data_IF_075595769046
#
_entry.id   IF_075595769046
#
_cell.length_a   1.000
_cell.length_b   1.000
_cell.length_c   1.000
_cell.angle_alpha   90.00
_cell.angle_beta   90.00
_cell.angle_gamma   90.00
#
_symmetry.space_group_name_H-M   'P 1'
#
loop_
_entity.id
_entity.type
_entity.pdbx_description
1 polymer ?
#
# COMPACT_ATOMS: atom_id res chain seq x y z
N UNK A 1 -48.00 35.79 -0.82
CA UNK A 1 -48.35 37.58 -1.57
C UNK A 1 -47.03 38.12 -2.28
N UNK A 2 -46.52 37.90 -3.26
CA UNK A 2 -45.92 39.00 -4.12
C UNK A 2 -45.25 39.70 -3.05
N UNK A 3 -43.91 39.70 -3.88
CA UNK A 3 -43.56 40.34 -5.26
C UNK A 3 -41.66 40.75 -5.36
N UNK A 4 -40.90 40.08 -5.70
CA UNK A 4 -40.61 40.90 -7.52
C UNK A 4 -39.92 42.51 -7.19
N UNK A 5 -38.23 42.72 -7.58
CA UNK A 5 -37.92 42.45 -8.69
C UNK A 5 -36.46 42.97 -9.04
N UNK A 6 -35.72 42.83 -9.37
CA UNK A 6 -34.78 43.09 -10.64
C UNK A 6 -33.96 43.79 -9.96
N UNK A 7 -32.19 44.10 -11.12
CA UNK A 7 -32.12 43.61 -12.31
C UNK A 7 -30.49 43.61 -12.01
N UNK A 8 -30.52 42.65 -12.74
CA UNK A 8 -28.94 42.07 -14.48
C UNK A 8 -28.40 42.79 -14.77
N UNK A 9 -26.92 42.63 -14.67
CA UNK A 9 -25.83 42.80 -15.41
C UNK A 9 -25.26 41.42 -15.39
N UNK A 10 -25.79 40.35 -16.48
CA UNK A 10 -25.20 40.33 -17.92
C UNK A 10 -23.83 40.36 -18.39
N UNK A 11 -23.01 39.32 -18.16
CA UNK A 11 -22.08 39.13 -19.08
C UNK A 11 -21.86 37.40 -19.91
N UNK A 12 -22.01 37.57 -20.54
CA UNK A 12 -22.05 36.08 -21.52
C UNK A 12 -20.97 35.60 -22.36
N UNK A 13 -20.21 34.17 -22.33
CA UNK A 13 -19.41 33.91 -22.82
C UNK A 13 -19.48 32.59 -22.90
N UNK A 14 -19.85 31.67 -23.92
CA UNK A 14 -19.58 31.14 -25.00
C UNK A 14 -19.18 29.73 -24.59
N UNK A 15 -19.10 28.76 -25.51
CA UNK A 15 -19.67 27.99 -26.68
C UNK A 15 -19.84 26.39 -26.07
N UNK A 16 -20.80 26.11 -27.04
CA UNK A 16 -20.76 24.97 -28.27
C UNK A 16 -19.91 23.54 -27.57
N UNK A 17 -21.12 22.63 -27.16
CA UNK A 17 -21.21 21.19 -27.30
C UNK A 17 -20.96 21.02 -28.86
N UNK A 18 -20.02 19.71 -28.45
CA UNK A 18 -20.14 18.64 -29.56
C UNK A 18 -19.17 17.96 -29.65
N UNK A 19 -19.34 16.49 -29.14
CA UNK A 19 -18.34 14.99 -30.10
C UNK A 19 -17.27 14.58 -30.24
N UNK A 20 -17.00 13.35 -29.54
CA UNK A 20 -16.73 12.30 -30.76
C UNK A 20 -14.80 12.26 -31.17
N UNK A 21 -14.30 11.55 -29.98
CA UNK A 21 -13.27 10.65 -30.66
C UNK A 21 -12.67 9.06 -29.72
N UNK A 22 -13.12 7.52 -30.26
CA UNK A 22 -12.63 6.53 -30.11
C UNK A 22 -11.37 6.01 -30.09
N UNK A 23 -11.28 5.06 -29.25
CA UNK A 23 -9.60 4.23 -29.12
C UNK A 23 -9.27 3.81 -30.44
N UNK A 24 -7.91 3.57 -30.45
CA UNK A 24 -7.57 1.79 -30.47
C UNK A 24 -6.35 1.46 -29.75
N UNK A 25 -5.98 0.79 -28.60
CA UNK A 25 -5.63 -0.47 -28.92
C UNK A 25 -4.06 -0.55 -29.49
N UNK A 26 -3.26 -1.12 -29.14
CA UNK A 26 -2.63 -1.81 -29.16
C UNK A 26 -1.05 -2.07 -30.32
N UNK A 27 0.11 -1.97 -29.33
CA UNK A 27 1.15 -3.06 -30.51
C UNK A 27 2.43 -3.75 -29.35
N UNK A 28 1.99 -4.89 -29.84
CA UNK A 28 3.22 -5.95 -28.95
C UNK A 28 3.98 -6.03 -29.75
N UNK A 29 5.30 -6.23 -29.96
CA UNK A 29 6.59 -6.68 -30.49
C UNK A 29 7.28 -7.31 -29.16
N UNK A 30 7.79 -8.39 -29.72
CA UNK A 30 9.10 -9.45 -28.89
C UNK A 30 9.75 -9.04 -29.54
N UNK A 31 11.45 -9.20 -28.94
CA UNK A 31 12.79 -9.93 -29.27
C UNK A 31 13.43 -10.01 -28.15
N UNK A 32 13.67 -11.31 -27.89
CA UNK A 32 15.28 -12.18 -28.10
C UNK A 32 16.01 -11.49 -26.27
N UNK A 33 16.05 -12.24 -25.71
CA UNK A 33 17.00 -13.42 -25.36
C UNK A 33 18.54 -12.36 -25.21
N UNK A 34 18.52 -11.44 -23.48
CA UNK A 34 20.03 -11.49 -23.80
C UNK A 34 20.01 -12.53 -22.19
N UNK A 35 21.02 -13.71 -21.76
CA UNK A 35 21.40 -13.55 -20.63
C UNK A 35 22.05 -13.01 -19.74
N UNK A 36 21.71 -13.09 -18.62
CA UNK A 36 22.24 -12.50 -17.56
C UNK A 36 23.22 -13.35 -16.83
N UNK A 37 24.66 -13.16 -17.57
CA UNK A 37 25.62 -13.40 -16.42
C UNK A 37 25.95 -12.21 -15.33
N UNK A 38 25.04 -12.99 -14.33
CA UNK A 38 25.69 -12.35 -13.02
C UNK A 38 27.21 -13.14 -12.46
N UNK A 39 27.75 -12.05 -12.51
CA UNK A 39 28.83 -11.93 -11.62
C UNK A 39 28.49 -12.17 -10.43
N UNK A 40 28.48 -12.91 -9.03
CA UNK A 40 28.05 -13.16 -7.95
C UNK A 40 29.22 -12.75 -7.05
N UNK A 41 28.80 -11.40 -6.74
CA UNK A 41 30.13 -10.57 -5.13
C UNK A 41 29.20 -9.91 -4.81
N UNK A 42 29.11 -10.24 -3.47
CA UNK A 42 28.58 -9.49 -2.62
C UNK A 42 27.17 -8.48 -2.67
N UNK A 43 25.95 -9.45 -2.31
CA UNK A 43 24.92 -8.93 -1.48
C UNK A 43 23.41 -9.60 -2.02
N UNK A 44 23.17 -10.86 -1.80
CA UNK A 44 22.70 -12.30 -2.72
C UNK A 44 21.09 -12.17 -1.66
N UNK A 45 20.19 -11.15 -2.39
CA UNK A 45 18.76 -11.29 -2.13
C UNK A 45 18.43 -10.35 -2.73
N UNK A 46 18.07 -11.08 -4.53
CA UNK A 46 17.01 -10.66 -5.19
C UNK A 46 16.00 -11.34 -5.51
N UNK A 47 15.01 -10.75 -4.60
CA UNK A 47 13.55 -10.98 -4.27
C UNK A 47 12.81 -10.02 -4.57
N UNK A 48 12.93 -10.42 -5.91
CA UNK A 48 11.59 -9.66 -6.76
C UNK A 48 10.39 -9.91 -6.28
N UNK A 49 9.82 -10.89 -5.73
CA UNK A 49 8.77 -11.14 -5.01
C UNK A 49 8.40 -10.85 -3.66
N UNK A 50 7.93 -10.45 -3.04
CA UNK A 50 7.16 -10.55 -1.59
C UNK A 50 6.62 -11.73 -0.85
N UNK A 51 7.37 -12.48 0.07
CA UNK A 51 6.77 -13.50 0.61
C UNK A 51 6.83 -13.87 1.95
N UNK A 52 5.73 -14.30 2.93
CA UNK A 52 6.21 -14.19 4.36
C UNK A 52 7.20 -14.32 5.12
N UNK A 53 8.48 -15.20 4.26
CA UNK A 53 9.51 -15.51 5.09
C UNK A 53 10.66 -14.20 4.90
N UNK A 54 10.41 -13.42 4.17
CA UNK A 54 10.77 -11.83 3.85
C UNK A 54 10.25 -11.07 4.52
N UNK A 55 9.12 -11.46 4.51
CA UNK A 55 8.47 -10.08 5.51
C UNK A 55 8.84 -10.66 7.02
N UNK A 56 8.73 -11.69 7.45
CA UNK A 56 9.47 -12.09 8.80
C UNK A 56 11.17 -11.68 8.81
N UNK A 57 11.96 -11.52 7.99
CA UNK A 57 13.22 -11.38 8.28
C UNK A 57 13.41 -9.78 8.09
N UNK A 58 12.37 -8.95 7.46
CA UNK A 58 12.42 -7.59 7.49
C UNK A 58 12.09 -7.30 9.01
N UNK A 59 11.18 -7.83 9.47
CA UNK A 59 10.51 -7.19 10.69
C UNK A 59 11.05 -7.96 11.60
N UNK A 60 12.52 -9.00 11.64
CA UNK A 60 13.10 -9.40 12.62
C UNK A 60 14.61 -7.90 12.75
N UNK A 61 14.81 -7.92 11.20
CA UNK A 61 15.79 -6.15 11.38
C UNK A 61 15.23 -5.18 11.66
N UNK A 62 14.09 -4.91 11.53
CA UNK A 62 13.75 -3.61 12.26
C UNK A 62 12.78 -3.75 13.54
N UNK A 63 12.44 -2.50 13.92
CA UNK A 63 12.46 -1.85 15.41
C UNK A 63 10.74 -2.91 16.19
N UNK A 64 9.81 -3.53 14.67
CA UNK A 64 8.59 -4.13 15.07
C UNK A 64 8.37 -4.68 16.15
N UNK A 65 9.17 -5.48 17.20
CA UNK A 65 8.98 -6.23 17.65
C UNK A 65 9.30 -5.44 19.30
N UNK A 66 9.81 -4.03 19.46
CA UNK A 66 9.59 -3.88 20.38
C UNK A 66 8.03 -3.70 20.82
N UNK A 67 6.90 -3.16 19.48
CA UNK A 67 6.19 -2.46 20.10
C UNK A 67 4.77 -3.39 19.64
N UNK A 68 5.17 -4.66 19.27
CA UNK A 68 4.39 -5.98 18.24
C UNK A 68 5.11 -7.04 19.31
N UNK A 69 4.32 -8.48 19.09
CA UNK A 69 4.53 -9.58 19.13
C UNK A 69 3.54 -10.54 18.27
N UNK A 70 3.71 -12.41 18.21
CA UNK A 70 3.16 -12.83 17.40
C UNK A 70 1.38 -12.92 17.94
N UNK A 71 1.37 -12.77 19.01
CA UNK A 71 0.20 -13.93 19.83
C UNK A 71 -0.28 -13.27 21.17
N UNK A 72 0.68 -11.67 21.62
CA UNK A 72 0.09 -11.30 23.41
C UNK A 72 0.12 -9.46 22.23
N UNK A 73 -0.75 -8.78 22.85
CA UNK A 73 -1.13 -7.52 22.88
C UNK A 73 0.26 -7.16 23.17
N UNK A 74 0.50 -5.97 23.10
CA UNK A 74 2.10 -5.17 23.54
C UNK A 74 1.99 -3.56 23.80
N UNK A 75 2.54 -2.68 23.43
CA UNK A 75 2.10 -1.42 22.47
C UNK A 75 1.08 -1.47 21.31
N UNK A 76 1.24 -2.14 20.61
CA UNK A 76 0.42 -2.26 19.04
C UNK A 76 0.04 -3.91 19.38
N UNK A 77 -1.42 -4.15 18.73
CA UNK A 77 -1.69 -5.47 18.61
C UNK A 77 -0.85 -6.16 18.33
N UNK A 78 -1.51 -7.65 18.53
CA UNK A 78 -0.49 -8.85 18.46
C UNK A 78 -0.71 -9.13 16.87
N UNK A 79 0.07 -9.52 16.20
CA UNK A 79 0.37 -9.95 14.39
C UNK A 79 -0.56 -10.71 14.02
N UNK A 80 -1.20 -11.88 15.15
CA UNK A 80 -2.45 -12.80 15.06
C UNK A 80 -3.72 -11.84 15.15
N UNK A 81 -4.11 -10.88 16.06
CA UNK A 81 -4.82 -10.16 15.93
C UNK A 81 -5.11 -9.17 14.66
N UNK A 82 -4.45 -8.73 14.06
CA UNK A 82 -3.98 -8.15 12.80
C UNK A 82 -4.84 -9.18 11.84
N UNK A 83 -4.18 -10.25 11.97
CA UNK A 83 -4.07 -11.17 11.11
C UNK A 83 -5.82 -12.09 11.15
N UNK A 84 -6.45 -11.68 12.25
CA UNK A 84 -7.92 -12.51 12.57
C UNK A 84 -8.85 -11.14 12.37
N UNK A 85 -8.13 -10.00 12.04
CA UNK A 85 -9.10 -8.88 11.59
C UNK A 85 -9.38 -8.42 9.88
N UNK A 86 -7.75 -8.91 9.47
CA UNK A 86 -8.31 -8.51 7.81
C UNK A 86 -7.77 -9.60 7.43
N UNK A 87 -7.91 -9.97 5.62
CA UNK A 87 -8.02 -11.19 5.49
C UNK A 87 -6.78 -11.09 4.35
N UNK A 88 -6.09 -12.32 3.96
CA UNK A 88 -4.78 -11.82 3.62
C UNK A 88 -5.06 -11.89 1.95
N UNK A 89 -5.43 -10.62 1.42
CA UNK A 89 -5.40 -10.00 -0.01
C UNK A 89 -4.61 -9.05 0.08
N UNK A 90 -4.85 -9.27 -1.78
CA UNK A 90 -3.59 -7.91 -1.92
C UNK A 90 -3.96 -6.30 -1.52
N UNK A 91 -4.97 -6.15 -1.52
CA UNK A 91 -5.70 -4.56 -0.88
C UNK A 91 -5.08 -4.40 0.13
N UNK A 92 -5.30 -5.49 1.48
CA UNK A 92 -5.32 -5.81 3.12
C UNK A 92 -3.54 -5.45 2.80
N UNK A 93 -2.78 -6.12 1.93
CA UNK A 93 -1.55 -6.25 2.28
C UNK A 93 -0.93 -4.46 2.17
N UNK A 94 -1.65 -3.86 0.58
CA UNK A 94 -1.04 -2.69 0.19
C UNK A 94 -1.36 -1.50 1.58
N UNK A 95 -3.06 -1.25 2.28
CA UNK A 95 -3.15 -1.14 3.13
C UNK A 95 -2.85 -0.89 4.15
N UNK A 96 -2.46 -2.25 4.83
CA UNK A 96 -1.38 -2.21 5.79
C UNK A 96 -0.09 -1.77 5.93
N UNK A 97 0.36 -2.22 4.42
CA UNK A 97 2.02 -1.64 4.26
C UNK A 97 2.07 -0.37 3.95
N UNK A 98 0.82 0.64 3.61
CA UNK A 98 0.74 2.43 4.06
C UNK A 98 1.18 2.54 5.37
N UNK A 99 0.20 2.08 6.30
CA UNK A 99 -0.07 2.06 8.03
C UNK A 99 1.47 1.82 8.26
N UNK A 100 1.92 0.68 8.09
CA UNK A 100 3.25 0.53 8.22
C UNK A 100 4.22 2.38 7.75
N UNK A 101 4.49 2.45 6.85
CA UNK A 101 5.44 3.03 6.57
C UNK A 101 5.32 4.81 6.65
N UNK A 102 3.40 5.27 7.08
CA UNK A 102 2.90 6.37 7.53
C UNK A 102 2.80 6.49 8.95
N UNK A 103 2.85 5.59 9.45
CA UNK A 103 2.03 5.18 11.08
C UNK A 103 0.22 5.06 10.80
N UNK A 104 -0.03 5.42 12.01
CA UNK A 104 -1.28 5.88 12.17
C UNK A 104 -1.73 5.22 13.74
N UNK A 105 -3.04 5.67 13.87
CA UNK A 105 -4.19 5.80 15.32
C UNK A 105 -5.41 5.29 15.05
N UNK A 106 -6.03 5.09 15.92
CA UNK A 106 -7.36 5.02 16.38
C UNK A 106 -8.09 3.18 16.20
N UNK A 107 -7.40 2.61 14.83
CA UNK A 107 -7.38 1.23 15.03
C UNK A 107 -7.65 0.23 16.32
N UNK A 108 -6.35 0.93 16.36
CA UNK A 108 -6.33 -0.07 17.44
C UNK A 108 -6.24 0.26 18.96
N UNK A 109 -6.43 1.57 19.42
CA UNK A 109 -6.46 2.62 20.22
C UNK A 109 -5.70 3.78 19.86
N UNK A 110 -5.81 4.40 20.98
CA UNK A 110 -5.03 6.05 21.13
C UNK A 110 -3.60 6.04 21.19
N UNK A 111 -2.84 4.71 20.94
CA UNK A 111 -1.44 5.09 20.92
C UNK A 111 -0.93 4.85 19.82
N UNK A 112 -0.33 5.79 18.91
CA UNK A 112 -0.28 5.69 17.67
C UNK A 112 1.19 4.95 17.58
N UNK A 113 0.58 4.27 15.82
CA UNK A 113 2.19 3.77 15.33
C UNK A 113 3.38 4.78 14.73
N UNK A 114 4.75 5.02 15.18
CA UNK A 114 5.46 5.60 14.50
C UNK A 114 5.40 5.52 13.12
N UNK A 115 5.96 6.53 12.18
CA UNK A 115 6.19 5.89 10.90
C UNK A 115 7.41 5.25 10.78
N UNK A 116 7.21 4.45 9.78
CA UNK A 116 8.91 3.88 9.57
C UNK A 116 9.11 3.60 8.09
N UNK A 117 9.50 5.45 7.46
CA UNK A 117 9.73 6.10 6.31
C UNK A 117 10.52 5.58 5.60
N UNK A 118 11.90 4.82 6.01
CA UNK A 118 12.83 4.31 5.69
C UNK A 118 12.67 2.67 4.97
N UNK A 119 10.95 2.35 4.98
CA UNK A 119 10.85 0.81 3.86
C UNK A 119 10.19 1.31 3.28
N UNK A 120 10.64 0.19 2.03
CA UNK A 120 10.67 0.39 0.85
C UNK A 120 8.77 -0.31 0.79
N UNK A 121 8.09 0.21 -0.21
CA UNK A 121 6.87 -0.38 -0.29
C UNK A 121 6.63 -1.68 -0.33
N UNK A 122 7.47 -2.39 -0.97
CA UNK A 122 7.54 -3.96 -1.42
C UNK A 122 8.50 -4.75 0.29
N UNK A 123 9.12 -4.41 0.79
CA UNK A 123 9.49 -4.49 2.27
C UNK A 123 8.19 -4.56 2.97
N UNK A 124 7.46 -3.36 3.15
CA UNK A 124 6.16 -3.05 3.82
C UNK A 124 5.34 -4.04 3.55
N UNK A 125 4.66 -4.30 1.99
CA UNK A 125 4.00 -5.25 1.63
C UNK A 125 4.29 -6.85 2.03
N UNK A 126 5.39 -6.98 2.32
CA UNK A 126 6.18 -8.15 3.09
C UNK A 126 6.24 -9.00 4.27
N UNK A 127 6.38 -7.75 4.83
CA UNK A 127 6.18 -7.63 6.39
C UNK A 127 4.17 -7.81 6.36
N UNK A 128 3.21 -7.23 5.78
CA UNK A 128 2.20 -7.38 6.11
C UNK A 128 2.02 -8.27 5.49
N UNK A 129 2.62 -9.30 4.64
CA UNK A 129 2.22 -10.45 4.23
C UNK A 129 2.06 -11.61 4.79
N UNK A 130 3.53 -11.48 6.11
CA UNK A 130 3.65 -12.32 7.15
C UNK A 130 2.68 -11.86 8.23
N UNK A 131 2.56 -10.72 8.38
CA UNK A 131 1.53 -10.91 9.38
C UNK A 131 0.07 -11.48 9.28
N UNK A 132 -0.42 -11.27 7.79
CA UNK A 132 -1.51 -11.78 7.83
C UNK A 132 -1.75 -13.17 7.73
N UNK A 133 -0.17 -14.21 7.45
CA UNK A 133 -0.39 -15.44 7.07
C UNK A 133 -0.37 -16.30 8.39
N UNK A 134 0.05 -15.29 9.80
CA UNK A 134 -0.55 -15.81 10.93
C UNK A 134 -1.96 -16.38 11.89
N UNK A 135 -2.87 -16.08 10.48
CA UNK A 135 -4.40 -16.17 10.49
C UNK A 135 -4.70 -17.48 11.26
N UNK A 136 -5.19 -18.08 11.66
CA UNK A 136 -5.87 -19.26 12.20
C UNK A 136 -6.47 -19.96 11.72
#
# INVERSE_FOLDING_TARGET
MKKQTFFIVLLAFAAFSCSKKETPAEKESNTMLEEPKVNVEEQNVSVKVPTPESGLEFINASDCRTCHSDDAKLIGPAYKDVAAKYENTEANRKMLAEKIIKGGQGVWGDIPMAPHAGLSREQAEAMAMYVLSLKK
#
